data_IF_416129353560
#
_entry.id   IF_416129353560
#
_cell.length_a   1.000
_cell.length_b   1.000
_cell.length_c   1.000
_cell.angle_alpha   90.00
_cell.angle_beta   90.00
_cell.angle_gamma   90.00
#
_symmetry.space_group_name_H-M   'P 1'
#
loop_
_entity.id
_entity.type
_entity.pdbx_description
1 polymer ?
#
# COMPACT_ATOMS: atom_id res chain seq x y z
N UNK A 1 -4.33 13.63 -17.35
CA UNK A 1 -5.17 12.62 -16.12
C UNK A 1 -5.51 13.82 -14.98
N UNK A 2 -6.92 13.32 -14.14
CA UNK A 2 -6.98 14.03 -13.18
C UNK A 2 -6.18 13.53 -12.40
N UNK A 3 -6.18 15.09 -11.13
CA UNK A 3 -5.44 14.51 -10.08
C UNK A 3 -5.74 13.38 -8.80
N UNK A 4 -7.01 13.47 -9.16
CA UNK A 4 -8.11 12.43 -8.44
C UNK A 4 -7.22 10.69 -8.73
N UNK A 5 -7.09 10.69 -10.10
CA UNK A 5 -7.00 9.55 -10.99
C UNK A 5 -5.71 9.01 -10.40
N UNK A 6 -4.95 9.93 -10.75
CA UNK A 6 -3.52 9.72 -10.23
C UNK A 6 -2.80 8.99 -8.99
N UNK A 7 -3.67 9.65 -7.55
CA UNK A 7 -3.72 9.41 -6.29
C UNK A 7 -4.25 7.95 -6.37
N UNK A 8 -5.28 7.81 -6.81
CA UNK A 8 -5.88 6.11 -7.20
C UNK A 8 -5.13 4.87 -7.77
N UNK A 9 -4.32 5.40 -8.94
CA UNK A 9 -4.02 4.36 -9.62
C UNK A 9 -2.22 4.40 -8.63
N UNK A 10 -1.76 5.25 -8.53
CA UNK A 10 -0.75 4.79 -7.58
C UNK A 10 -0.48 4.28 -6.57
N UNK A 11 -1.49 4.97 -5.73
CA UNK A 11 -1.94 3.92 -4.31
C UNK A 11 -2.54 2.66 -4.28
N UNK A 12 -3.46 2.08 -5.21
CA UNK A 12 -3.89 0.93 -5.54
C UNK A 12 -2.60 -0.18 -5.82
N UNK A 13 -1.87 0.18 -6.86
CA UNK A 13 -0.81 -0.53 -7.15
C UNK A 13 0.59 -1.19 -6.07
N UNK A 14 0.38 0.29 -5.26
CA UNK A 14 1.22 0.59 -3.56
C UNK A 14 0.58 -0.62 -2.96
N UNK A 15 -0.36 -0.80 -2.64
CA UNK A 15 -2.14 -1.44 -1.88
C UNK A 15 -1.47 -2.66 -2.55
N UNK A 16 -1.22 -3.19 -3.66
CA UNK A 16 -0.88 -4.55 -3.63
C UNK A 16 0.30 -5.35 -3.72
N UNK A 17 1.25 -4.13 -3.84
CA UNK A 17 2.71 -4.55 -3.16
C UNK A 17 2.51 -4.47 -2.01
N UNK A 18 2.09 -3.67 -1.29
CA UNK A 18 1.84 -4.39 0.80
C UNK A 18 1.46 -5.40 1.00
N UNK A 19 0.24 -5.89 -0.02
CA UNK A 19 -0.19 -7.19 0.41
C UNK A 19 0.65 -8.19 0.10
N UNK A 20 1.45 -7.98 -0.79
CA UNK A 20 2.59 -8.98 -1.02
C UNK A 20 3.24 -9.01 -0.05
N UNK A 21 3.96 -8.03 0.63
CA UNK A 21 4.99 -7.64 1.43
C UNK A 21 4.60 -8.52 2.88
N UNK A 22 3.23 -8.19 3.17
CA UNK A 22 2.66 -8.37 4.17
C UNK A 22 2.38 -10.22 4.42
N UNK A 23 2.03 -10.54 3.84
CA UNK A 23 1.85 -12.07 3.25
C UNK A 23 3.51 -13.36 3.43
N UNK A 24 4.54 -12.11 2.98
CA UNK A 24 5.37 -12.74 2.94
C UNK A 24 6.16 -12.58 4.52
N UNK A 25 5.62 -11.83 5.29
CA UNK A 25 6.70 -12.08 6.47
C UNK A 25 5.39 -12.45 7.60
N UNK A 26 4.27 -12.44 7.07
CA UNK A 26 3.31 -13.66 7.77
C UNK A 26 3.29 -14.68 7.69
N UNK A 27 3.85 -15.70 6.35
CA UNK A 27 3.91 -17.05 6.34
C UNK A 27 5.49 -17.93 6.80
N UNK A 28 5.28 -18.53 7.36
CA UNK A 28 6.60 -19.34 7.45
C UNK A 28 7.32 -19.93 6.25
N UNK A 29 8.79 -19.60 6.33
CA UNK A 29 9.08 -20.68 4.98
C UNK A 29 9.86 -19.73 3.79
N UNK A 30 8.87 -18.77 3.79
CA UNK A 30 8.87 -17.82 2.83
C UNK A 30 9.98 -16.52 2.72
N UNK A 31 10.29 -16.49 4.53
CA UNK A 31 11.49 -15.35 4.35
C UNK A 31 12.24 -15.91 5.57
N UNK A 32 13.32 -15.81 5.77
CA UNK A 32 14.22 -15.97 6.89
C UNK A 32 13.61 -15.67 8.36
N UNK A 33 12.96 -14.43 8.51
CA UNK A 33 12.38 -13.97 9.68
C UNK A 33 10.54 -13.34 9.22
N UNK A 34 9.53 -14.49 10.00
CA UNK A 34 8.13 -14.37 10.14
C UNK A 34 7.73 -13.17 11.12
N UNK A 35 7.25 -12.13 10.83
CA UNK A 35 6.97 -11.28 11.38
C UNK A 35 5.56 -10.41 11.23
N UNK A 36 4.58 -10.32 11.62
CA UNK A 36 3.54 -9.88 10.62
C UNK A 36 3.86 -8.07 10.79
N UNK A 37 4.36 -8.03 12.10
CA UNK A 37 4.38 -6.09 12.26
C UNK A 37 5.58 -5.72 11.27
N UNK A 38 6.60 -6.35 10.89
CA UNK A 38 7.46 -6.10 9.52
C UNK A 38 6.62 -5.50 8.81
N UNK A 39 5.68 -6.66 8.15
CA UNK A 39 4.76 -7.00 7.56
C UNK A 39 4.26 -5.07 7.42
N UNK A 40 3.50 -4.76 7.96
CA UNK A 40 2.88 -3.84 8.49
C UNK A 40 3.19 -2.66 8.25
N UNK A 41 4.73 -2.20 9.43
CA UNK A 41 5.42 -1.00 9.08
C UNK A 41 5.86 -1.11 7.73
N UNK A 42 6.12 -1.79 7.07
CA UNK A 42 6.67 -1.90 5.81
C UNK A 42 5.41 -1.07 4.74
N UNK A 43 4.58 -1.46 4.97
CA UNK A 43 3.40 -0.76 4.51
C UNK A 43 2.77 0.18 4.20
N UNK A 44 3.01 0.65 6.01
CA UNK A 44 2.81 1.80 6.19
C UNK A 44 3.74 3.06 5.91
N UNK A 45 5.29 2.94 5.70
CA UNK A 45 6.44 3.08 4.86
C UNK A 45 5.83 3.83 3.50
N UNK A 46 5.14 2.35 2.74
CA UNK A 46 5.30 2.57 1.24
C UNK A 46 4.06 3.70 1.07
N UNK A 47 2.60 3.49 1.63
CA UNK A 47 1.77 4.60 2.14
C UNK A 47 2.30 5.75 2.02
N UNK A 48 3.10 6.37 2.77
CA UNK A 48 3.62 7.78 3.15
C UNK A 48 4.60 8.31 2.30
N UNK A 49 5.44 6.79 1.56
CA UNK A 49 6.50 7.29 0.69
C UNK A 49 5.73 7.95 -1.07
N UNK A 50 4.36 6.72 -1.05
CA UNK A 50 3.86 7.51 -2.21
C UNK A 50 3.03 8.58 -2.23
N UNK A 51 2.42 9.36 -0.84
CA UNK A 51 2.12 10.74 -1.09
C UNK A 51 3.18 11.51 -0.87
N UNK A 52 4.62 10.93 -0.23
CA UNK A 52 5.40 12.09 -0.42
C UNK A 52 6.07 12.19 -1.75
N UNK A 53 6.40 10.84 -2.83
CA UNK A 53 6.27 11.07 -4.09
C UNK A 53 5.54 11.99 -5.19
N UNK A 54 4.23 11.99 -4.80
CA UNK A 54 3.17 12.44 -5.37
C UNK A 54 3.47 13.92 -5.35
N UNK A 55 3.34 14.37 -3.90
CA UNK A 55 3.51 15.81 -3.70
C UNK A 55 4.90 17.07 -3.86
N UNK A 56 5.94 15.80 -3.91
CA UNK A 56 7.47 16.28 -4.72
C UNK A 56 7.33 16.67 -6.62
N UNK A 57 6.18 15.35 -7.09
CA UNK A 57 5.95 15.29 -8.74
C UNK A 57 4.91 16.01 -9.12
N UNK A 58 4.09 16.43 -8.22
CA UNK A 58 2.60 17.30 -8.66
C UNK A 58 2.42 18.04 -8.54
N UNK A 59 3.60 18.83 -7.15
CA UNK A 59 2.99 19.90 -6.46
C UNK A 59 2.07 20.04 -5.23
N UNK A 60 2.28 20.66 -4.31
CA UNK A 60 1.22 20.51 -2.77
C UNK A 60 0.03 21.25 -3.16
N UNK A 61 0.13 22.30 -4.33
CA UNK A 61 -0.86 22.71 -4.79
C UNK A 61 -1.88 21.87 -5.57
N UNK A 62 -1.67 21.18 -5.98
CA UNK A 62 -2.33 20.04 -6.48
C UNK A 62 -2.65 18.96 -5.49
N UNK A 63 -1.71 18.29 -4.94
CA UNK A 63 -1.84 17.13 -3.92
C UNK A 63 -2.05 17.42 -2.06
N UNK A 64 -3.49 18.02 -1.90
CA UNK A 64 -3.91 18.43 -0.54
C UNK A 64 -3.70 17.12 0.37
N UNK A 65 -3.49 17.69 1.32
CA UNK A 65 -3.85 16.27 2.61
C UNK A 65 -5.07 15.70 2.52
N UNK A 66 -6.06 16.02 1.98
CA UNK A 66 -7.41 15.01 2.53
C UNK A 66 -7.35 14.92 0.86
N UNK A 67 -7.19 14.78 -0.34
CA UNK A 67 -6.18 14.07 -0.92
C UNK A 67 -5.56 13.20 -1.18
N UNK A 68 -4.76 13.25 -0.59
CA UNK A 68 -3.91 11.97 -0.37
C UNK A 68 -4.29 11.07 0.79
N UNK A 69 -5.57 11.65 1.15
CA UNK A 69 -6.36 10.50 2.52
C UNK A 69 -7.65 10.01 1.84
N UNK A 70 -7.92 10.29 0.91
CA UNK A 70 -9.47 10.33 0.51
C UNK A 70 -8.96 9.07 -0.81
N UNK A 71 -8.45 9.80 -1.64
CA UNK A 71 -7.93 8.95 -3.07
C UNK A 71 -6.61 8.02 -2.91
N UNK A 72 -5.84 8.40 -1.77
CA UNK A 72 -4.41 7.68 -1.84
C UNK A 72 -4.76 6.50 -0.45
N UNK A 73 -4.88 6.69 0.68
CA UNK A 73 -4.72 6.08 1.83
C UNK A 73 -5.87 5.02 2.22
N UNK A 74 -7.25 5.79 1.65
CA UNK A 74 -8.24 4.89 1.21
C UNK A 74 -8.32 3.79 0.41
N UNK A 75 -7.98 4.15 -0.85
CA UNK A 75 -8.23 2.74 -1.61
C UNK A 75 -6.54 2.09 -1.45
N UNK A 76 -5.67 2.49 -1.34
CA UNK A 76 -4.20 1.67 -0.57
C UNK A 76 -4.69 0.83 0.37
N UNK A 77 -5.41 1.29 1.47
CA UNK A 77 -5.72 -0.02 2.71
C UNK A 77 -6.48 -0.66 1.99
N UNK A 78 -8.12 -0.96 1.03
CA UNK A 78 -8.17 -2.10 0.98
C UNK A 78 -7.87 -2.71 -0.17
N UNK A 79 -6.98 -2.50 -1.30
CA UNK A 79 -6.31 -2.91 -2.10
C UNK A 79 -5.28 -3.75 -1.09
N UNK A 80 -4.48 -3.42 -0.40
CA UNK A 80 -3.69 -4.20 0.68
C UNK A 80 -4.34 -5.13 1.77
N UNK A 81 -5.53 -4.65 1.93
CA UNK A 81 -5.92 -5.89 2.96
C UNK A 81 -6.65 -6.95 1.84
N UNK A 82 -7.28 -6.68 1.14
CA UNK A 82 -7.48 -7.55 -0.32
C UNK A 82 -6.68 -8.57 -0.62
N UNK A 83 -5.42 -8.15 -0.93
CA UNK A 83 -4.32 -8.81 -1.86
C UNK A 83 -3.92 -9.97 -0.66
N UNK A 84 -3.47 -9.30 0.84
CA UNK A 84 -2.77 -9.86 1.97
C UNK A 84 -3.75 -11.28 2.13
N UNK A 85 -4.95 -11.46 2.56
CA UNK A 85 -6.16 -12.20 2.67
C UNK A 85 -6.49 -12.91 1.60
N UNK A 86 -6.40 -12.56 0.80
CA UNK A 86 -6.47 -13.41 -0.32
C UNK A 86 -5.65 -14.50 -0.57
N UNK A 87 -3.82 -13.93 -0.60
CA UNK A 87 -2.64 -14.33 -0.44
C UNK A 87 -2.69 -15.58 0.63
N UNK A 88 -3.43 -15.20 2.22
CA UNK A 88 -3.17 -15.65 3.32
C UNK A 88 -3.84 -16.80 2.74
N UNK A 89 -5.49 -16.80 2.67
CA UNK A 89 -6.43 -17.87 2.37
C UNK A 89 -6.39 -18.78 1.07
N UNK A 90 -5.29 -18.32 0.05
CA UNK A 90 -5.40 -19.17 -1.18
C UNK A 90 -4.40 -19.98 -1.87
N UNK A 91 -3.17 -19.15 -0.81
CA UNK A 91 -1.39 -19.61 -0.99
C UNK A 91 -1.00 -20.76 0.13
N UNK A 92 -1.38 -19.76 1.33
CA UNK A 92 -0.59 -20.09 2.67
C UNK A 92 -1.59 -21.58 3.03
N UNK A 93 -2.51 -22.07 2.60
CA UNK A 93 -3.59 -23.13 2.80
C UNK A 93 -2.42 -24.31 2.56
#
# INVERSE_FOLDING_TARGET
MEELSIMSYMHIIGGIVAGIISFLFTVQGLLPITNEMLGVLISLIIVYGLGKFAEKKFGRETISLGSWFMNGVVPFYFMWMAVWIILLNYVAI
#
